data_IF_574560797160
#
_entry.id   IF_574560797160
#
_cell.length_a   1.000
_cell.length_b   1.000
_cell.length_c   1.000
_cell.angle_alpha   90.00
_cell.angle_beta   90.00
_cell.angle_gamma   90.00
#
_symmetry.space_group_name_H-M   'P 1'
#
loop_
_entity.id
_entity.type
_entity.pdbx_description
1 polymer ?
#
# COMPACT_ATOMS: atom_id res chain seq x y z
N UNK A 1 21.18 22.18 8.33
CA UNK A 1 20.85 20.95 9.73
C UNK A 1 22.12 21.00 10.52
N UNK A 2 21.62 20.87 11.57
CA UNK A 2 21.99 20.22 13.04
C UNK A 2 22.88 18.81 12.46
N UNK A 3 21.69 17.92 12.15
CA UNK A 3 21.83 16.33 11.94
C UNK A 3 22.85 15.97 10.80
N UNK A 4 23.34 17.15 9.22
CA UNK A 4 24.28 16.76 8.62
C UNK A 4 25.68 17.55 9.42
N UNK A 5 25.88 17.89 10.66
CA UNK A 5 26.76 18.53 10.57
C UNK A 5 27.10 16.74 11.84
N UNK A 6 26.18 17.04 12.42
CA UNK A 6 26.98 15.61 13.68
C UNK A 6 27.28 14.54 12.90
N UNK A 7 26.39 14.22 11.54
CA UNK A 7 26.78 13.08 10.62
C UNK A 7 28.30 13.22 9.92
N UNK A 8 28.61 14.67 9.13
CA UNK A 8 29.79 15.10 8.66
C UNK A 8 30.97 14.80 9.80
N UNK A 9 30.77 15.22 11.15
CA UNK A 9 32.01 14.54 12.19
C UNK A 9 32.06 13.47 12.76
N UNK A 10 30.58 12.59 12.70
CA UNK A 10 31.25 11.25 13.06
C UNK A 10 31.95 10.47 11.73
N UNK A 11 31.58 10.60 10.29
CA UNK A 11 32.46 10.50 9.15
C UNK A 11 33.98 10.17 9.89
N UNK A 12 34.46 11.87 9.92
CA UNK A 12 35.28 12.25 10.62
C UNK A 12 36.32 12.03 11.30
N UNK A 13 35.34 10.67 12.52
CA UNK A 13 36.00 10.45 13.91
C UNK A 13 35.67 10.91 14.86
N UNK A 14 34.94 12.04 14.67
CA UNK A 14 34.67 12.68 15.97
C UNK A 14 33.71 11.88 16.99
N UNK A 15 34.40 11.65 18.32
CA UNK A 15 33.90 10.35 19.15
C UNK A 15 32.56 11.06 19.76
N UNK A 16 31.81 12.23 19.72
CA UNK A 16 30.70 13.10 20.55
C UNK A 16 29.73 12.70 19.24
N UNK A 17 30.39 13.31 17.95
CA UNK A 17 29.19 13.16 17.28
C UNK A 17 28.86 11.69 16.77
N UNK A 18 30.04 10.96 17.00
CA UNK A 18 28.96 9.29 16.81
C UNK A 18 27.99 8.69 17.75
N UNK A 19 28.60 9.20 19.00
CA UNK A 19 27.56 9.31 20.22
C UNK A 19 26.49 9.73 19.97
N UNK A 20 26.52 10.79 19.12
CA UNK A 20 24.96 11.27 18.94
C UNK A 20 23.91 10.44 18.53
N UNK A 21 24.40 9.73 17.04
CA UNK A 21 23.90 9.13 15.83
C UNK A 21 23.60 7.46 16.83
N UNK A 22 24.54 7.11 17.76
CA UNK A 22 23.89 5.49 18.40
C UNK A 22 22.99 6.07 19.68
N UNK A 23 22.99 7.17 20.40
CA UNK A 23 21.97 7.43 20.76
C UNK A 23 20.76 7.97 20.28
N UNK A 24 20.38 8.20 19.19
CA UNK A 24 19.72 8.20 18.07
C UNK A 24 19.40 7.13 17.47
N UNK A 25 19.44 6.10 17.69
CA UNK A 25 19.64 5.07 17.29
C UNK A 25 19.16 3.80 18.09
N UNK A 26 19.85 4.45 19.22
CA UNK A 26 19.54 3.62 20.50
C UNK A 26 17.43 4.14 20.87
N UNK A 27 17.36 5.40 20.96
CA UNK A 27 16.14 6.09 21.12
C UNK A 27 14.93 6.10 20.29
N UNK A 28 15.22 4.79 18.66
CA UNK A 28 14.34 4.77 17.82
C UNK A 28 14.02 2.65 18.03
N UNK A 29 14.88 2.66 18.64
CA UNK A 29 14.57 0.92 19.18
C UNK A 29 13.82 0.78 20.45
N UNK A 30 13.91 1.82 21.14
CA UNK A 30 13.43 1.83 22.44
C UNK A 30 12.01 2.82 22.31
N UNK A 31 12.03 3.47 21.35
CA UNK A 31 10.39 4.22 21.00
C UNK A 31 9.71 3.67 19.96
N UNK A 32 10.23 3.39 19.21
CA UNK A 32 9.50 2.68 18.03
C UNK A 32 8.91 1.32 18.05
N UNK A 33 7.72 1.15 18.96
CA UNK A 33 7.20 -0.49 18.98
C UNK A 33 7.48 -1.23 17.44
N UNK A 34 7.70 -2.48 17.57
CA UNK A 34 7.70 -3.47 16.67
C UNK A 34 5.94 -3.40 16.22
N UNK A 35 5.98 -3.35 14.88
CA UNK A 35 4.64 -3.27 14.40
C UNK A 35 4.02 -4.98 14.75
N UNK A 36 2.71 -4.71 14.61
CA UNK A 36 2.14 -6.54 14.38
C UNK A 36 1.55 -6.82 13.32
N UNK A 37 1.87 -7.55 12.08
CA UNK A 37 1.69 -8.04 11.17
C UNK A 37 0.57 -9.26 11.20
N UNK A 38 -0.42 -8.71 10.76
CA UNK A 38 -1.42 -9.46 9.95
C UNK A 38 -1.20 -10.84 9.05
N UNK A 39 0.08 -12.00 9.59
CA UNK A 39 0.44 -12.56 8.54
C UNK A 39 -0.81 -14.20 8.49
N UNK A 40 -2.15 -14.36 9.25
CA UNK A 40 -2.72 -15.00 9.30
C UNK A 40 -4.28 -14.45 8.80
N UNK A 41 -4.69 -13.24 8.16
CA UNK A 41 -5.15 -13.02 7.04
C UNK A 41 -4.66 -13.56 5.83
N UNK A 42 -6.04 -13.66 5.12
CA UNK A 42 -5.84 -14.45 3.84
C UNK A 42 -4.56 -13.07 2.77
N UNK A 43 -4.02 -13.41 1.82
CA UNK A 43 -2.89 -12.65 1.52
C UNK A 43 -3.69 -11.52 0.70
N UNK A 44 -3.20 -9.87 0.86
CA UNK A 44 -3.71 -8.86 0.19
C UNK A 44 -2.58 -8.73 -0.46
N UNK A 45 -2.59 -7.55 -1.55
CA UNK A 45 -1.57 -7.11 -1.73
C UNK A 45 -2.01 -5.87 -2.92
N UNK A 46 -2.04 -4.51 -2.99
CA UNK A 46 -2.44 -3.44 -3.45
C UNK A 46 -1.38 -3.15 -4.71
N UNK A 47 -1.32 -3.57 -5.90
CA UNK A 47 -0.37 -3.01 -6.95
C UNK A 47 -0.11 -1.71 -7.21
N UNK A 48 1.19 -1.18 -7.05
CA UNK A 48 1.82 -0.30 -7.25
C UNK A 48 2.21 0.25 -8.18
N UNK A 49 2.85 -0.80 -9.00
CA UNK A 49 3.53 -0.36 -10.06
C UNK A 49 3.52 -2.21 -10.93
N UNK A 50 3.42 -1.86 -12.30
CA UNK A 50 3.63 -3.02 -12.87
C UNK A 50 4.63 -2.58 -14.32
N UNK A 51 5.50 -4.05 -14.19
CA UNK A 51 6.35 -3.56 -15.42
C UNK A 51 6.93 -5.31 -15.56
N UNK A 52 7.62 -5.46 -17.10
CA UNK A 52 7.84 -6.88 -17.88
C UNK A 52 9.43 -7.02 -17.56
N UNK A 53 9.77 -8.11 -17.52
CA UNK A 53 11.02 -8.82 -17.70
C UNK A 53 11.21 -9.41 -18.25
N UNK A 54 12.24 -9.19 -19.55
CA UNK A 54 12.16 -9.79 -20.86
C UNK A 54 12.84 -11.55 -20.01
N UNK A 55 11.91 -12.70 -20.40
CA UNK A 55 12.29 -13.86 -20.87
C UNK A 55 11.76 -14.42 -19.29
N UNK A 56 11.42 -13.64 -18.03
CA UNK A 56 11.02 -13.98 -16.90
C UNK A 56 9.11 -13.76 -17.29
N UNK A 57 8.64 -12.47 -17.64
CA UNK A 57 6.91 -12.21 -17.50
C UNK A 57 6.79 -10.55 -16.99
N UNK A 58 5.51 -10.82 -16.56
CA UNK A 58 5.11 -9.79 -15.65
C UNK A 58 4.99 -9.50 -14.04
N UNK A 59 5.46 -8.59 -13.51
CA UNK A 59 6.13 -8.60 -12.37
C UNK A 59 4.88 -7.29 -11.80
N UNK A 60 4.04 -7.15 -10.68
CA UNK A 60 3.20 -6.77 -9.75
C UNK A 60 4.44 -6.61 -8.93
N UNK A 61 4.62 -4.96 -8.26
CA UNK A 61 5.24 -4.52 -7.01
C UNK A 61 3.88 -4.08 -6.46
N UNK A 62 4.01 -4.45 -4.81
CA UNK A 62 3.54 -3.66 -4.08
C UNK A 62 3.70 -3.95 -2.69
N UNK A 63 3.51 -3.44 -1.30
CA UNK A 63 3.54 -4.14 -0.19
C UNK A 63 2.16 -5.05 0.30
N UNK A 64 2.90 -6.22 0.94
CA UNK A 64 1.68 -7.00 1.36
C UNK A 64 1.17 -6.20 2.08
N UNK A 65 0.03 -6.23 2.39
CA UNK A 65 -1.06 -5.46 3.41
C UNK A 65 -0.99 -6.39 4.14
N UNK A 66 -1.52 -7.53 4.15
CA UNK A 66 -1.64 -8.58 4.85
C UNK A 66 -1.77 -10.25 4.62
N UNK A 67 -1.54 -11.04 5.54
CA UNK A 67 -1.38 -12.71 4.86
C UNK A 67 0.07 -12.44 4.72
N UNK A 68 0.47 -13.71 3.95
CA UNK A 68 1.37 -14.59 3.77
C UNK A 68 1.43 -15.20 2.35
N UNK A 69 2.22 -14.97 1.27
CA UNK A 69 1.95 -15.69 0.01
C UNK A 69 3.34 -16.55 -0.04
N UNK A 70 3.21 -17.86 -1.15
CA UNK A 70 4.44 -18.14 -1.49
C UNK A 70 4.81 -18.62 -2.86
N UNK A 71 5.95 -18.49 -3.65
CA UNK A 71 6.12 -18.99 -4.91
C UNK A 71 5.01 -20.63 -4.99
N UNK A 72 4.09 -20.38 -5.89
CA UNK A 72 3.34 -21.68 -6.60
C UNK A 72 2.01 -20.92 -5.53
N UNK A 73 1.74 -20.43 -5.15
CA UNK A 73 0.60 -19.61 -4.76
C UNK A 73 -0.73 -18.97 -5.59
N UNK A 74 -1.65 -19.81 -5.70
CA UNK A 74 -2.73 -19.36 -6.35
C UNK A 74 -3.05 -17.63 -6.43
N UNK A 75 -3.24 -17.10 -6.87
CA UNK A 75 -3.71 -15.65 -7.00
C UNK A 75 -4.51 -14.58 -7.71
N UNK A 76 -5.40 -13.86 -7.49
CA UNK A 76 -6.52 -13.43 -8.52
C UNK A 76 -5.90 -11.92 -8.26
N UNK A 77 -6.18 -11.25 -9.32
CA UNK A 77 -6.36 -10.24 -9.41
C UNK A 77 -7.89 -9.06 -9.57
N UNK A 78 -8.02 -8.30 -8.81
CA UNK A 78 -9.21 -7.76 -8.50
C UNK A 78 -9.63 -6.59 -8.41
N UNK A 79 -10.64 -5.91 -8.92
CA UNK A 79 -10.82 -4.65 -9.17
C UNK A 79 -10.32 -4.04 -10.29
N UNK A 80 -11.22 -2.43 -10.61
CA UNK A 80 -10.82 -2.11 -12.17
C UNK A 80 -11.38 -2.95 -13.64
N UNK A 81 -12.00 -3.80 -13.27
CA UNK A 81 -12.02 -4.66 -14.35
C UNK A 81 -13.63 -5.61 -13.24
N UNK A 82 -14.48 -6.02 -14.29
CA UNK A 82 -15.70 -6.84 -14.04
C UNK A 82 -15.74 -7.83 -13.30
N UNK A 83 -14.37 -8.75 -14.04
CA UNK A 83 -14.40 -10.09 -13.51
C UNK A 83 -12.98 -10.07 -12.87
N UNK A 84 -12.55 -10.79 -11.73
CA UNK A 84 -11.36 -11.45 -11.46
C UNK A 84 -10.58 -11.96 -12.57
N UNK A 85 -9.05 -11.75 -12.32
CA UNK A 85 -8.39 -12.40 -13.53
C UNK A 85 -7.45 -13.37 -12.43
N UNK A 86 -7.23 -14.68 -12.92
CA UNK A 86 -6.55 -15.63 -11.81
C UNK A 86 -5.18 -16.12 -12.80
N UNK A 87 -4.39 -16.14 -11.72
CA UNK A 87 -2.97 -16.54 -11.88
C UNK A 87 -1.77 -17.54 -10.80
N UNK A 88 -0.90 -17.36 -11.09
CA UNK A 88 0.02 -17.97 -9.96
C UNK A 88 1.54 -17.15 -9.82
N UNK A 89 1.52 -17.06 -8.75
CA UNK A 89 2.93 -16.44 -8.11
C UNK A 89 4.26 -17.53 -8.29
N UNK A 90 4.88 -16.95 -9.51
CA UNK A 90 6.02 -17.73 -9.91
C UNK A 90 7.49 -17.72 -9.13
N UNK A 91 7.39 -16.17 -8.44
CA UNK A 91 8.43 -15.83 -7.91
C UNK A 91 8.01 -14.74 -7.54
N UNK A 92 8.86 -14.46 -6.23
CA UNK A 92 8.77 -13.52 -5.15
C UNK A 92 10.21 -12.63 -4.67
N UNK A 93 10.76 -11.51 -5.53
CA UNK A 93 11.79 -10.64 -4.81
C UNK A 93 11.31 -9.33 -4.20
N UNK A 94 12.57 -9.27 -3.07
CA UNK A 94 12.68 -8.52 -2.01
C UNK A 94 13.88 -7.44 -2.06
N UNK A 95 13.98 -6.44 -2.89
CA UNK A 95 15.86 -5.71 -2.87
C UNK A 95 16.98 -6.83 -3.54
N UNK A 96 16.49 -7.50 -4.24
CA UNK A 96 17.09 -7.95 -6.07
C UNK A 96 17.36 -9.79 -5.37
N UNK A 97 16.82 -9.57 -3.86
CA UNK A 97 17.31 -11.52 -3.65
C UNK A 97 15.78 -12.26 -3.94
N UNK A 98 15.75 -13.32 -4.53
CA UNK A 98 14.96 -14.01 -4.56
C UNK A 98 14.39 -14.97 -3.40
N UNK A 99 12.97 -14.65 -2.43
CA UNK A 99 12.32 -15.18 -1.46
C UNK A 99 11.45 -16.59 -1.81
N UNK A 100 11.42 -17.56 -1.04
CA UNK A 100 10.43 -18.47 -1.49
C UNK A 100 9.03 -18.46 -1.34
N UNK A 101 9.02 -16.75 0.33
CA UNK A 101 7.74 -16.44 0.77
C UNK A 101 7.59 -15.19 1.15
N UNK A 102 6.57 -14.32 1.55
CA UNK A 102 6.62 -12.94 1.49
C UNK A 102 5.50 -13.20 2.57
N UNK A 103 5.69 -11.69 3.61
CA UNK A 103 4.67 -11.44 4.52
C UNK A 103 3.96 -10.23 4.87
N UNK A 104 2.87 -9.94 5.31
CA UNK A 104 2.08 -8.86 5.90
C UNK A 104 3.57 -7.62 6.42
N UNK A 105 3.80 -6.43 5.57
CA UNK A 105 4.82 -5.33 5.80
C UNK A 105 5.96 -5.78 5.01
N UNK A 106 5.86 -6.84 4.16
CA UNK A 106 7.66 -6.67 2.63
C UNK A 106 6.76 -6.22 1.65
N UNK A 107 7.80 -5.48 1.11
CA UNK A 107 7.53 -4.78 -0.17
C UNK A 107 8.34 -5.88 -1.06
N UNK A 108 7.32 -6.07 -2.00
CA UNK A 108 7.45 -7.21 -3.13
C UNK A 108 7.33 -6.59 -4.41
N UNK A 109 8.09 -7.35 -5.54
CA UNK A 109 7.77 -7.91 -6.87
C UNK A 109 6.89 -9.59 -6.94
N UNK A 110 5.98 -9.58 -7.45
CA UNK A 110 5.48 -10.97 -7.39
C UNK A 110 5.44 -11.23 -8.76
N UNK A 111 6.15 -12.06 -9.40
CA UNK A 111 6.13 -12.25 -10.39
C UNK A 111 4.84 -13.69 -10.85
N UNK A 112 4.09 -13.02 -11.86
CA UNK A 112 2.67 -13.45 -12.12
C UNK A 112 2.89 -14.64 -13.75
N UNK A 113 2.26 -15.43 -13.53
CA UNK A 113 1.81 -16.62 -14.58
C UNK A 113 1.04 -15.86 -15.81
N UNK A 114 1.14 -16.10 -16.91
CA UNK A 114 0.47 -15.88 -18.15
C UNK A 114 -0.79 -14.39 -17.74
N UNK A 115 0.17 -13.68 -17.25
CA UNK A 115 -0.92 -12.31 -17.12
C UNK A 115 0.41 -11.30 -17.93
N UNK A 116 0.14 -10.60 -19.22
CA UNK A 116 0.71 -9.20 -19.63
C UNK A 116 0.14 -8.03 -19.09
N UNK A 117 1.04 -7.63 -19.20
CA UNK A 117 1.50 -5.97 -18.86
C UNK A 117 0.19 -5.40 -18.76
N UNK A 118 -0.27 -5.66 -20.08
CA UNK A 118 -1.85 -4.76 -20.07
C UNK A 118 -3.14 -5.49 -19.15
N UNK A 119 -3.25 -6.43 -18.62
CA UNK A 119 -4.24 -7.23 -18.13
C UNK A 119 -4.45 -6.84 -16.66
N UNK A 120 -2.85 -6.28 -16.32
CA UNK A 120 -2.96 -5.45 -14.51
C UNK A 120 -2.44 -4.07 -14.06
N UNK A 121 -2.91 -3.51 -13.46
CA UNK A 121 -2.61 -1.79 -13.20
C UNK A 121 -2.92 -1.56 -11.81
N UNK A 122 -1.94 -0.57 -11.64
CA UNK A 122 -1.74 0.05 -10.51
C UNK A 122 -3.62 0.84 -9.89
N UNK A 123 -3.58 0.18 -8.74
CA UNK A 123 -5.19 0.62 -7.96
C UNK A 123 -5.76 -0.43 -8.23
N UNK A 124 -5.49 -2.02 -9.03
CA UNK A 124 -5.50 -3.38 -8.62
C UNK A 124 -5.27 -4.12 -7.53
N UNK A 125 -5.34 -5.34 -6.92
CA UNK A 125 -5.28 -5.68 -5.49
C UNK A 125 -4.77 -7.49 -6.50
N UNK A 126 -3.66 -7.42 -5.88
CA UNK A 126 -3.45 -9.00 -6.03
C UNK A 126 -4.12 -10.00 -4.72
N UNK A 127 -4.78 -10.52 -4.61
CA UNK A 127 -5.39 -11.74 -3.38
C UNK A 127 -5.22 -13.19 -3.47
N UNK A 128 -5.39 -13.39 -2.48
CA UNK A 128 -5.77 -15.26 -2.05
C UNK A 128 -6.96 -15.29 -2.85
N UNK A 129 -7.37 -16.16 -3.92
CA UNK A 129 -8.90 -16.43 -4.23
C UNK A 129 -9.51 -16.55 -3.51
N UNK A 130 -10.88 -15.85 -4.02
CA UNK A 130 -12.28 -15.59 -3.27
C UNK A 130 -12.36 -14.91 -2.38
N UNK A 131 -11.23 -14.54 -2.26
CA UNK A 131 -11.35 -13.62 -0.46
C UNK A 131 -11.17 -12.19 -0.80
N UNK A 132 -11.56 -11.44 -1.52
CA UNK A 132 -11.81 -10.06 -1.79
C UNK A 132 -12.97 -9.73 -2.86
N UNK A 133 -13.86 -9.53 -2.55
CA UNK A 133 -15.00 -8.78 -3.61
C UNK A 133 -14.98 -7.31 -3.74
N UNK A 134 -14.88 -6.71 -4.73
CA UNK A 134 -14.97 -5.16 -5.04
C UNK A 134 -16.33 -4.92 -5.23
N UNK A 135 -16.60 -3.84 -4.48
CA UNK A 135 -17.71 -2.66 -4.07
C UNK A 135 -17.89 -1.54 -4.64
N UNK A 136 -19.06 -1.30 -5.60
CA UNK A 136 -19.39 0.16 -6.16
C UNK A 136 -19.78 1.35 -5.53
N UNK A 137 -20.89 0.31 -4.34
CA UNK A 137 -21.61 1.25 -3.11
C UNK A 137 -21.24 0.57 -2.09
N UNK A 138 -21.12 1.77 -0.80
CA UNK A 138 -21.00 1.74 0.66
C UNK A 138 -21.15 2.73 0.90
N UNK A 139 -21.55 2.34 2.62
CA UNK A 139 -21.52 3.34 3.52
C UNK A 139 -20.17 3.76 4.41
N UNK A 140 -20.08 5.01 4.56
CA UNK A 140 -18.91 4.92 5.27
C UNK A 140 -19.18 6.19 6.39
N UNK A 141 -18.53 6.11 7.35
CA UNK A 141 -18.03 7.24 8.51
C UNK A 141 -17.32 8.19 7.93
N UNK A 142 -18.01 9.87 7.89
CA UNK A 142 -16.43 10.08 7.25
C UNK A 142 -16.06 11.55 8.47
N UNK A 143 -14.98 11.31 8.88
CA UNK A 143 -14.34 12.69 9.22
C UNK A 143 -14.08 13.94 7.93
N UNK A 144 -14.70 14.94 8.45
CA UNK A 144 -14.63 16.11 7.23
C UNK A 144 -13.31 17.38 8.10
N UNK A 145 -12.29 17.34 7.58
CA UNK A 145 -11.28 18.10 8.32
C UNK A 145 -11.75 19.75 8.42
N UNK A 146 -11.66 20.76 9.05
CA UNK A 146 -11.74 21.73 9.15
C UNK A 146 -10.95 22.96 8.79
N UNK A 147 -11.40 24.34 8.62
CA UNK A 147 -10.63 24.95 8.04
C UNK A 147 -9.39 25.02 8.84
N UNK A 148 -8.87 25.17 9.80
CA UNK A 148 -7.82 25.27 11.18
C UNK A 148 -7.20 23.90 10.77
N UNK A 149 -7.84 22.89 10.52
CA UNK A 149 -6.89 21.65 10.06
C UNK A 149 -6.37 21.44 8.25
N UNK A 150 -6.76 22.26 7.62
CA UNK A 150 -6.36 22.52 6.29
C UNK A 150 -7.26 21.90 5.39
N UNK A 151 -8.56 21.55 5.83
CA UNK A 151 -9.50 21.27 5.06
C UNK A 151 -9.99 22.24 4.24
N UNK A 152 -11.32 22.25 4.15
CA UNK A 152 -12.22 22.81 3.01
C UNK A 152 -13.54 24.17 3.95
N UNK A 153 -13.14 25.09 3.14
CA UNK A 153 -14.11 26.29 4.20
C UNK A 153 -15.30 26.59 2.89
N UNK A 154 -15.29 25.90 2.83
CA UNK A 154 -17.19 25.90 1.54
C UNK A 154 -17.32 24.45 1.76
N UNK A 155 -18.87 24.70 1.75
CA UNK A 155 -19.92 23.18 2.10
C UNK A 155 -20.02 22.54 0.75
N UNK A 156 -20.53 21.17 0.97
CA UNK A 156 -20.90 20.72 -0.05
C UNK A 156 -22.27 19.95 0.25
N UNK A 157 -22.96 19.68 -0.72
CA UNK A 157 -24.26 19.20 -0.92
C UNK A 157 -24.22 17.67 -1.74
N UNK A 158 -25.48 16.73 -1.46
CA UNK A 158 -25.51 15.44 -1.99
C UNK A 158 -25.64 16.03 -3.42
N UNK A 159 -24.61 14.70 -3.82
CA UNK A 159 -24.21 14.27 -5.03
C UNK A 159 -22.87 15.29 -5.00
N UNK A 160 -22.12 16.09 -4.62
CA UNK A 160 -20.94 16.20 -4.77
C UNK A 160 -20.08 14.87 -4.82
N UNK A 161 -19.28 15.40 -5.75
CA UNK A 161 -18.38 14.45 -6.47
C UNK A 161 -16.62 14.82 -6.52
N UNK A 162 -16.27 13.67 -5.64
CA UNK A 162 -14.85 14.37 -5.05
C UNK A 162 -13.70 13.33 -5.39
N UNK A 163 -12.65 12.80 -5.83
CA UNK A 163 -11.67 11.69 -5.70
C UNK A 163 -11.29 11.58 -4.77
N UNK A 164 -11.85 9.83 -4.65
CA UNK A 164 -11.51 9.18 -3.32
C UNK A 164 -10.35 7.99 -3.69
N UNK A 165 -9.25 8.03 -2.51
CA UNK A 165 -8.13 7.25 -2.81
C UNK A 165 -8.00 6.01 -1.60
N UNK A 166 -8.30 5.19 -2.75
CA UNK A 166 -8.21 4.17 -1.67
C UNK A 166 -7.17 3.10 -2.12
N UNK A 167 -6.03 2.92 -1.12
CA UNK A 167 -5.03 1.89 -1.53
C UNK A 167 -4.06 3.10 -2.72
N UNK A 168 -3.56 2.32 -3.39
CA UNK A 168 -3.34 2.58 -4.60
C UNK A 168 -3.82 3.29 -5.71
N UNK A 169 -4.82 3.38 -5.77
CA UNK A 169 -5.90 3.56 -6.72
C UNK A 169 -7.23 5.03 -6.39
N UNK A 170 -6.67 5.84 -7.44
CA UNK A 170 -8.33 7.32 -7.10
C UNK A 170 -9.09 6.81 -7.80
N UNK A 171 -10.15 7.14 -7.60
CA UNK A 171 -11.84 6.87 -8.49
C UNK A 171 -12.48 7.95 -7.51
N UNK A 172 -13.52 9.08 -8.83
CA UNK A 172 -14.53 9.18 -8.60
C UNK A 172 -15.56 8.90 -8.07
N UNK A 173 -16.28 9.57 -7.21
CA UNK A 173 -17.44 9.01 -6.34
C UNK A 173 -18.46 9.53 -6.35
N UNK A 174 -19.94 9.24 -6.35
CA UNK A 174 -20.78 10.20 -5.68
C UNK A 174 -21.11 10.06 -4.44
N UNK A 175 -21.38 11.13 -3.28
CA UNK A 175 -21.46 11.47 -1.83
C UNK A 175 -23.06 12.02 -1.53
N UNK A 176 -23.63 10.36 -1.06
CA UNK A 176 -24.99 10.32 -0.91
C UNK A 176 -24.86 10.85 0.84
N UNK A 177 -25.50 12.56 1.03
CA UNK A 177 -25.82 12.57 2.30
C UNK A 177 -27.00 12.04 3.33
N UNK A 178 -26.82 11.67 4.17
CA UNK A 178 -27.80 10.95 5.24
C UNK A 178 -29.08 11.74 4.95
N UNK A 179 -30.27 10.71 5.41
CA UNK A 179 -31.69 11.69 5.37
C UNK A 179 -31.56 12.48 6.29
N UNK A 180 -32.14 13.99 5.77
CA UNK A 180 -32.22 15.44 6.53
C UNK A 180 -30.99 16.02 6.90
N UNK A 181 -30.11 15.87 6.24
CA UNK A 181 -28.45 16.01 6.28
C UNK A 181 -28.62 17.32 4.72
N UNK A 182 -28.78 18.74 4.57
CA UNK A 182 -29.06 19.19 3.56
C UNK A 182 -27.21 19.72 2.86
N UNK A 183 -26.78 19.73 3.71
CA UNK A 183 -24.78 19.83 3.41
C UNK A 183 -24.19 19.11 4.86
N UNK A 184 -22.53 19.13 4.19
CA UNK A 184 -21.46 18.87 5.57
C UNK A 184 -20.73 20.42 4.93
N UNK A 185 -20.10 20.47 5.87
CA UNK A 185 -19.00 21.44 6.07
C UNK A 185 -17.86 21.03 7.01
#
# INVERSE_FOLDING_TARGET
>A
SEMCIRDRGALNGNAEDEQKIRDLMKAVDEYVPTPQRDTDKPFLMPVEDVFTITGRGTVATGRVERGTVKVGDAAEIVGLQDEPTQTVITGVEMFRKTLDQAMAGDNIGALLRGIDRTDIERGQVLAKPGTVHPHTEFTAQVYVLTKDEGGRHTPFFNGYRPQFFFRTTDVTGDINLPEGVEMCM
#
